data_IF_141642920807
#
_entry.id   IF_141642920807
#
_cell.length_a   1.000
_cell.length_b   1.000
_cell.length_c   1.000
_cell.angle_alpha   90.00
_cell.angle_beta   90.00
_cell.angle_gamma   90.00
#
_symmetry.space_group_name_H-M   'P 1'
#
loop_
_entity.id
_entity.type
_entity.pdbx_description
1 polymer ?
#
# COMPACT_ATOMS: atom_id res chain seq x y z
N UNK A 1 -27.52 -16.65 -10.17
CA UNK A 1 -26.39 -18.04 -9.95
C UNK A 1 -25.22 -16.93 -9.80
N UNK A 2 -24.25 -16.50 -9.06
CA UNK A 2 -23.66 -15.85 -8.70
C UNK A 2 -22.47 -16.51 -9.24
N UNK A 3 -21.73 -16.35 -10.31
CA UNK A 3 -20.76 -16.51 -11.16
C UNK A 3 -19.36 -15.90 -9.99
N UNK A 4 -18.79 -17.22 -9.63
CA UNK A 4 -17.30 -16.94 -9.39
C UNK A 4 -16.15 -16.64 -10.00
N UNK A 5 -15.08 -15.72 -10.04
CA UNK A 5 -14.57 -15.25 -10.66
C UNK A 5 -13.26 -16.95 -10.70
N UNK A 6 -12.49 -16.81 -12.27
CA UNK A 6 -11.75 -17.67 -12.27
C UNK A 6 -10.71 -17.69 -11.69
N UNK A 7 -9.83 -18.30 -11.54
CA UNK A 7 -8.54 -18.50 -11.19
C UNK A 7 -7.56 -17.18 -11.95
N UNK A 8 -7.92 -17.25 -13.13
CA UNK A 8 -6.72 -16.56 -14.12
C UNK A 8 -7.48 -15.03 -13.98
N UNK A 9 -8.81 -14.83 -13.36
CA UNK A 9 -9.17 -13.44 -13.05
C UNK A 9 -8.47 -13.19 -11.78
N UNK A 10 -8.56 -14.29 -10.66
CA UNK A 10 -7.88 -14.03 -9.25
C UNK A 10 -6.47 -13.92 -9.96
N UNK A 11 -5.77 -14.21 -10.40
CA UNK A 11 -4.31 -14.09 -10.77
C UNK A 11 -4.20 -12.33 -11.25
N UNK A 12 -5.09 -12.45 -12.41
CA UNK A 12 -4.79 -10.60 -13.32
C UNK A 12 -5.08 -9.72 -11.71
N UNK A 13 -6.00 -9.97 -10.89
CA UNK A 13 -6.14 -8.74 -10.13
C UNK A 13 -4.89 -9.17 -8.10
N UNK A 14 -4.18 -9.72 -8.81
CA UNK A 14 -3.04 -9.98 -7.66
C UNK A 14 -2.47 -11.28 -7.02
N UNK A 15 -4.15 -12.17 -6.99
CA UNK A 15 -4.14 -13.31 -6.03
C UNK A 15 -2.44 -14.14 -6.59
N UNK A 16 -2.39 -14.61 -5.01
CA UNK A 16 -0.99 -15.69 -5.63
C UNK A 16 -1.47 -17.30 -4.55
N UNK A 17 -0.88 -18.00 -4.77
CA UNK A 17 -0.97 -19.27 -4.23
C UNK A 17 0.33 -19.48 -3.53
N UNK A 18 0.71 -20.89 -2.49
CA UNK A 18 1.64 -21.20 -1.77
C UNK A 18 2.87 -21.85 -2.77
N UNK A 19 2.57 -22.12 -3.66
CA UNK A 19 3.08 -22.95 -5.00
C UNK A 19 3.87 -21.67 -5.42
N UNK A 20 3.28 -20.43 -5.85
CA UNK A 20 3.51 -19.47 -6.55
C UNK A 20 4.53 -18.62 -5.97
N UNK A 21 4.25 -18.84 -4.37
CA UNK A 21 5.91 -18.75 -3.39
C UNK A 21 6.46 -19.28 -3.18
N UNK A 22 6.57 -20.56 -3.60
CA UNK A 22 7.56 -21.92 -3.24
C UNK A 22 8.53 -21.66 -4.63
N UNK A 23 7.77 -21.36 -6.30
CA UNK A 23 8.46 -20.88 -7.17
C UNK A 23 9.34 -19.68 -7.50
N UNK A 24 9.45 -18.47 -6.39
CA UNK A 24 9.89 -17.40 -6.75
C UNK A 24 11.27 -17.48 -5.54
N UNK A 25 11.00 -17.98 -4.72
CA UNK A 25 11.61 -18.00 -2.85
C UNK A 25 13.09 -17.84 -3.12
N UNK A 26 13.76 -18.36 -4.40
CA UNK A 26 14.93 -18.48 -4.44
C UNK A 26 15.31 -16.90 -5.02
N UNK A 27 14.33 -16.31 -5.48
CA UNK A 27 15.10 -14.61 -6.24
C UNK A 27 15.15 -14.19 -5.11
N UNK A 28 16.75 -13.21 -4.87
CA UNK A 28 17.50 -12.36 -4.26
C UNK A 28 16.71 -11.52 -4.20
N UNK A 29 17.23 -10.39 -3.33
CA UNK A 29 16.83 -9.08 -3.47
C UNK A 29 16.49 -8.22 -4.33
N UNK A 30 17.30 -8.21 -5.29
CA UNK A 30 17.39 -7.58 -6.52
C UNK A 30 16.26 -7.65 -6.90
N UNK A 31 16.28 -9.01 -7.49
CA UNK A 31 14.91 -9.45 -8.55
C UNK A 31 13.81 -9.33 -7.99
N UNK A 32 13.61 -9.67 -6.67
CA UNK A 32 12.06 -9.35 -6.22
C UNK A 32 12.16 -7.94 -6.27
N UNK A 33 12.65 -6.48 -6.14
CA UNK A 33 12.59 -5.36 -6.57
C UNK A 33 12.47 -4.97 -7.63
N UNK A 34 13.58 -6.05 -8.64
CA UNK A 34 12.46 -5.23 -10.50
C UNK A 34 11.05 -5.95 -10.00
N UNK A 35 10.70 -7.25 -9.71
CA UNK A 35 9.54 -7.59 -9.65
C UNK A 35 8.37 -7.17 -8.95
N UNK A 36 8.56 -6.18 -8.52
CA UNK A 36 7.89 -5.06 -7.75
C UNK A 36 7.14 -4.16 -9.18
N UNK A 37 8.09 -3.73 -9.53
CA UNK A 37 7.85 -2.97 -11.26
C UNK A 37 6.42 -3.72 -12.36
N UNK A 38 6.80 -4.85 -11.99
CA UNK A 38 6.01 -5.93 -13.29
C UNK A 38 4.98 -5.64 -13.86
N UNK A 39 4.17 -5.96 -14.45
CA UNK A 39 3.07 -5.15 -15.44
C UNK A 39 1.89 -6.51 -14.40
N UNK A 40 2.61 -7.59 -14.54
CA UNK A 40 2.08 -8.90 -13.51
C UNK A 40 1.46 -8.69 -12.35
N UNK A 41 0.14 -8.41 -11.81
CA UNK A 41 -0.05 -8.27 -9.98
C UNK A 41 0.30 -9.23 -9.31
N UNK A 42 0.02 -10.39 -9.79
CA UNK A 42 0.53 -11.70 -8.87
C UNK A 42 2.15 -11.60 -8.80
N UNK A 43 3.13 -11.16 -9.74
CA UNK A 43 4.59 -11.03 -9.47
C UNK A 43 4.78 -10.27 -8.76
N UNK A 44 3.94 -8.83 -8.86
CA UNK A 44 4.31 -7.64 -7.50
C UNK A 44 3.60 -8.62 -6.01
N UNK A 45 2.72 -9.03 -6.08
CA UNK A 45 2.33 -9.62 -4.67
C UNK A 45 3.01 -10.31 -4.33
N UNK A 46 3.69 -11.46 -4.88
CA UNK A 46 5.06 -11.90 -4.61
C UNK A 46 5.98 -11.54 -4.12
N UNK A 47 6.74 -10.65 -5.07
CA UNK A 47 7.76 -9.70 -4.56
C UNK A 47 7.98 -8.74 -3.11
N UNK A 48 6.66 -8.31 -3.05
CA UNK A 48 6.17 -7.78 -1.37
C UNK A 48 5.96 -8.36 -0.34
N UNK A 49 5.57 -10.06 -0.76
CA UNK A 49 5.63 -10.98 0.37
C UNK A 49 6.87 -11.54 0.97
N UNK A 50 8.28 -11.74 -0.33
CA UNK A 50 8.90 -12.74 -0.04
C UNK A 50 10.17 -11.67 0.22
N UNK A 51 9.80 -10.26 -0.13
CA UNK A 51 10.74 -9.12 0.65
C UNK A 51 10.36 -9.02 2.21
N UNK A 52 9.18 -9.04 2.12
CA UNK A 52 8.32 -9.12 4.08
C UNK A 52 9.35 -10.09 4.56
N UNK A 53 9.15 -11.53 4.23
CA UNK A 53 9.53 -12.87 4.79
C UNK A 53 11.28 -12.98 5.41
N UNK A 54 11.98 -12.01 4.31
CA UNK A 54 13.38 -11.95 4.43
C UNK A 54 13.61 -10.59 5.56
N UNK A 55 12.72 -10.61 6.46
CA UNK A 55 13.04 -9.32 7.62
C UNK A 55 13.48 -8.28 7.22
N UNK A 56 13.80 -7.45 6.26
CA UNK A 56 14.45 -6.87 5.56
C UNK A 56 13.75 -5.41 5.80
N UNK A 57 13.10 -5.36 6.44
CA UNK A 57 12.39 -4.13 6.06
C UNK A 57 12.78 -2.79 6.41
N UNK A 58 13.56 -2.09 5.28
CA UNK A 58 14.46 -0.79 6.03
C UNK A 58 13.28 0.03 5.05
N UNK A 59 13.63 1.50 5.88
CA UNK A 59 13.26 2.61 5.50
C UNK A 59 12.77 2.89 3.74
N UNK A 60 13.66 2.26 3.08
CA UNK A 60 14.15 2.76 1.46
C UNK A 60 12.76 1.76 1.09
N UNK A 61 12.24 0.43 1.82
CA UNK A 61 11.78 -0.46 1.21
C UNK A 61 10.11 -0.38 1.72
N UNK A 62 10.16 0.58 2.64
CA UNK A 62 8.90 1.27 3.24
C UNK A 62 8.08 2.27 2.35
N UNK A 63 9.33 2.82 1.32
CA UNK A 63 9.05 4.23 0.81
C UNK A 63 8.45 3.16 -0.45
N UNK A 64 9.13 2.56 -1.05
CA UNK A 64 8.87 2.05 -1.47
C UNK A 64 7.96 1.14 -1.90
N UNK A 65 7.24 0.57 -1.05
CA UNK A 65 6.16 -0.16 -0.80
C UNK A 65 4.95 1.10 -0.54
N UNK A 66 5.05 2.04 -0.27
CA UNK A 66 4.35 3.32 0.26
C UNK A 66 3.82 4.12 -1.48
N UNK A 67 5.12 3.81 -2.39
CA UNK A 67 4.71 4.39 -3.23
C UNK A 67 4.07 3.79 -4.25
N UNK A 68 4.91 2.52 -4.68
CA UNK A 68 3.66 1.32 -4.63
C UNK A 68 2.31 1.41 -4.53
N UNK A 69 1.85 1.37 -3.28
CA UNK A 69 0.39 1.55 -2.97
C UNK A 69 0.13 3.10 -3.76
N UNK A 70 0.61 3.96 -3.67
CA UNK A 70 -0.68 5.29 -4.22
C UNK A 70 -0.44 4.79 -5.81
N UNK A 71 0.20 3.91 -6.77
CA UNK A 71 -0.55 4.25 -7.95
C UNK A 71 -0.88 2.61 -7.99
N UNK A 72 -1.14 1.93 -7.17
CA UNK A 72 -1.40 0.33 -7.45
C UNK A 72 -2.89 0.52 -7.84
N UNK A 73 -3.59 -0.24 -8.86
CA UNK A 73 -4.69 -0.56 -8.96
C UNK A 73 -5.37 -2.27 -8.97
N UNK A 74 -4.61 -2.69 -8.81
CA UNK A 74 -5.21 -4.18 -8.05
C UNK A 74 -5.27 -4.62 -7.01
N UNK A 75 -6.44 -5.42 -6.71
CA UNK A 75 -6.69 -5.63 -5.21
C UNK A 75 -5.99 -6.67 -4.05
N UNK A 76 -5.38 -7.50 -4.92
CA UNK A 76 -4.93 -8.57 -3.61
C UNK A 76 -3.29 -8.02 -3.48
N UNK A 77 -2.62 -7.07 -4.49
CA UNK A 77 -1.42 -6.30 -4.54
C UNK A 77 -1.77 -5.10 -3.45
N UNK A 78 -3.14 -4.70 -3.60
CA UNK A 78 -3.43 -3.62 -2.51
C UNK A 78 -3.48 -3.81 -1.05
N UNK A 79 -4.04 -4.99 -0.91
CA UNK A 79 -4.40 -6.38 0.17
C UNK A 79 -2.72 -6.40 0.99
N UNK A 80 -1.80 -7.15 0.55
CA UNK A 80 -0.77 -7.24 0.99
C UNK A 80 0.43 -5.64 1.29
N UNK A 81 0.63 -5.00 0.62
CA UNK A 81 0.64 -3.96 0.83
C UNK A 81 0.29 -2.91 1.97
N UNK A 82 -0.91 -3.07 2.19
CA UNK A 82 -1.70 -2.76 3.50
C UNK A 82 -1.37 -3.87 4.60
N UNK A 83 -1.59 -5.32 4.90
CA UNK A 83 -1.04 -5.56 5.51
C UNK A 83 0.23 -6.05 5.90
N UNK A 84 0.95 -6.20 4.97
CA UNK A 84 2.23 -5.73 5.16
C UNK A 84 2.78 -4.47 6.13
N UNK A 85 2.05 -3.25 5.96
CA UNK A 85 2.69 -2.20 6.22
C UNK A 85 1.78 -2.05 7.58
N UNK A 86 0.96 -2.54 7.91
CA UNK A 86 0.06 -2.67 9.69
C UNK A 86 1.35 -3.49 10.31
N UNK A 87 1.53 -4.64 9.64
CA UNK A 87 1.99 -5.19 10.65
C UNK A 87 3.57 -4.57 11.40
N UNK A 88 4.32 -3.52 10.92
CA UNK A 88 5.48 -3.08 10.91
C UNK A 88 5.72 -2.19 12.28
N UNK A 89 6.79 -1.49 12.74
CA UNK A 89 7.18 -1.10 13.42
C UNK A 89 6.45 0.93 13.88
N UNK A 90 6.97 1.39 14.58
CA UNK A 90 6.98 2.69 14.82
C UNK A 90 7.88 4.13 13.83
N UNK A 91 8.84 3.14 13.41
CA UNK A 91 9.55 3.85 12.43
C UNK A 91 8.83 3.88 10.98
N UNK A 92 7.89 2.78 10.60
CA UNK A 92 7.41 2.97 9.44
C UNK A 92 6.34 3.88 9.61
N UNK A 93 5.60 3.89 10.67
CA UNK A 93 4.80 5.01 11.21
C UNK A 93 5.06 6.52 10.73
N UNK A 94 6.48 6.79 11.25
CA UNK A 94 7.09 8.32 10.74
C UNK A 94 7.39 8.52 9.71
N UNK A 95 7.06 7.27 8.92
CA UNK A 95 7.25 7.48 7.07
C UNK A 95 5.72 7.65 6.30
N UNK A 96 5.01 7.04 7.03
CA UNK A 96 3.57 6.50 6.51
C UNK A 96 3.09 8.26 6.90
N UNK A 97 3.07 8.81 7.82
CA UNK A 97 2.01 10.00 8.10
C UNK A 97 2.39 10.88 7.33
N UNK A 98 3.52 11.14 6.40
CA UNK A 98 4.07 12.25 5.31
C UNK A 98 3.30 12.08 4.12
N UNK A 99 2.70 10.59 3.97
CA UNK A 99 2.12 10.20 2.92
C UNK A 99 0.81 11.12 2.89
N UNK A 100 0.28 11.13 4.23
CA UNK A 100 -1.24 11.69 5.02
C UNK A 100 -1.58 13.01 4.47
N UNK A 101 -0.41 14.24 4.93
CA UNK A 101 -0.37 15.21 3.84
C UNK A 101 0.08 15.59 2.28
N UNK A 102 -0.09 14.54 1.93
CA UNK A 102 0.49 14.76 -0.24
C UNK A 102 -1.26 15.15 -0.25
N UNK A 103 -1.42 16.64 -0.60
CA UNK A 103 -2.59 16.76 -1.27
C UNK A 103 -2.34 16.69 -2.87
N UNK A 104 -2.89 15.85 -3.72
CA UNK A 104 -3.28 15.14 -4.94
C UNK A 104 -3.63 16.33 -5.51
N UNK A 105 -3.90 16.00 -6.78
CA UNK A 105 -5.08 16.89 -7.96
C UNK A 105 -6.30 16.20 -7.66
N UNK A 106 -6.77 15.52 -6.43
CA UNK A 106 -7.98 14.77 -6.37
C UNK A 106 -8.94 15.77 -5.32
N UNK A 107 -8.17 17.34 -5.25
CA UNK A 107 -9.12 18.16 -4.64
C UNK A 107 -10.04 18.73 -5.23
N UNK A 108 -11.30 18.78 -5.32
CA UNK A 108 -12.33 19.99 -5.87
C UNK A 108 -12.12 21.36 -5.70
N UNK A 109 -12.19 21.96 -6.66
CA UNK A 109 -11.47 23.69 -6.33
C UNK A 109 -12.91 24.08 -6.91
N UNK A 110 -13.69 23.39 -7.93
CA UNK A 110 -14.98 23.80 -8.16
C UNK A 110 -16.03 22.72 -8.19
N UNK A 111 -17.37 23.02 -7.93
CA UNK A 111 -18.22 22.64 -7.75
C UNK A 111 -18.85 21.89 -8.70
N UNK A 112 -18.56 20.45 -8.66
CA UNK A 112 -18.84 19.80 -10.13
C UNK A 112 -19.98 19.94 -10.64
N UNK A 113 -20.38 19.78 -12.17
CA UNK A 113 -21.48 20.30 -12.55
C UNK A 113 -22.04 18.46 -12.95
N UNK A 114 -21.96 17.55 -12.74
CA UNK A 114 -21.99 16.24 -12.59
C UNK A 114 -22.57 16.20 -11.65
N UNK A 115 -23.62 14.84 -10.64
CA UNK A 115 -23.77 14.19 -9.82
C UNK A 115 -22.91 13.43 -8.69
N UNK A 116 -22.77 13.74 -7.63
CA UNK A 116 -22.19 12.67 -6.90
C UNK A 116 -22.11 11.30 -7.51
N UNK A 117 -21.42 10.37 -8.67
CA UNK A 117 -21.42 9.27 -8.95
C UNK A 117 -20.17 8.67 -7.70
N UNK A 118 -21.09 7.71 -7.10
CA UNK A 118 -20.22 7.20 -6.04
C UNK A 118 -18.82 5.90 -6.27
N UNK A 119 -17.99 6.42 -7.42
CA UNK A 119 -16.61 6.50 -7.58
C UNK A 119 -15.58 6.39 -7.13
N UNK A 120 -15.36 7.26 -6.44
CA UNK A 120 -14.34 7.52 -5.48
C UNK A 120 -13.73 6.59 -4.48
N UNK A 121 -13.17 5.96 -5.41
CA UNK A 121 -11.92 4.87 -4.73
C UNK A 121 -11.58 5.24 -3.82
N UNK A 122 -11.16 4.69 -2.68
CA UNK A 122 -10.71 5.33 -1.80
C UNK A 122 -9.09 5.90 -2.28
N UNK A 123 -8.64 7.23 -1.86
CA UNK A 123 -7.87 8.20 -2.32
C UNK A 123 -6.45 7.04 -1.59
N UNK A 124 -5.26 7.68 -2.05
CA UNK A 124 -3.72 6.91 -1.28
C UNK A 124 -4.23 7.14 0.09
N UNK A 125 -4.34 8.68 0.47
CA UNK A 125 -4.36 9.13 1.91
C UNK A 125 -5.21 8.44 2.48
N UNK A 126 -6.31 7.86 1.95
CA UNK A 126 -7.34 7.39 2.28
C UNK A 126 -6.91 5.90 3.40
N UNK A 127 -6.27 5.07 2.13
CA UNK A 127 -5.70 4.04 2.40
C UNK A 127 -4.58 4.10 3.36
N UNK A 128 -3.44 5.11 3.38
CA UNK A 128 -2.60 4.99 4.15
C UNK A 128 -3.27 5.28 5.51
N UNK A 129 -4.09 6.71 5.66
CA UNK A 129 -4.98 6.45 7.28
C UNK A 129 -5.88 5.42 7.70
N UNK A 130 -5.70 4.31 7.01
CA UNK A 130 -6.73 3.33 7.00
C UNK A 130 -5.54 2.25 7.48
N UNK A 131 -4.95 2.24 7.30
CA UNK A 131 -3.34 1.03 7.60
C UNK A 131 -2.69 1.66 8.30
N UNK A 132 -2.78 2.79 8.74
CA UNK A 132 -2.21 3.75 10.03
C UNK A 132 -3.17 3.02 11.32
N UNK A 133 -4.51 3.35 11.38
CA UNK A 133 -5.44 2.73 12.10
C UNK A 133 -5.55 1.32 12.40
N UNK A 134 -4.65 0.30 11.40
CA UNK A 134 -5.08 -1.22 12.09
C UNK A 134 -3.44 -1.18 12.45
N UNK A 135 -2.14 -0.49 12.66
CA UNK A 135 -1.05 -0.40 13.33
C UNK A 135 -1.20 -0.43 14.98
N UNK A 136 -0.50 -1.61 15.42
CA UNK A 136 -0.46 -1.43 17.08
C UNK A 136 -0.29 -0.02 18.00
N UNK A 137 -0.83 -0.17 18.64
CA UNK A 137 -0.73 0.88 19.41
C UNK A 137 0.11 2.07 19.73
N UNK A 138 1.41 1.30 20.07
CA UNK A 138 2.41 2.01 19.86
C UNK A 138 2.99 2.76 19.25
N UNK A 139 2.25 3.24 18.10
CA UNK A 139 1.98 4.58 16.70
C UNK A 139 1.74 5.54 17.59
N UNK A 140 0.18 5.58 18.42
CA UNK A 140 0.05 6.55 19.21
C UNK A 140 0.12 8.09 19.15
N UNK A 141 1.58 7.95 19.68
CA UNK A 141 2.39 9.25 20.67
C UNK A 141 3.04 9.89 18.52
N UNK A 142 3.09 9.37 18.00
CA UNK A 142 3.33 9.37 16.12
C UNK A 142 2.21 10.10 15.97
N UNK A 143 1.20 9.41 16.08
CA UNK A 143 -0.09 10.20 15.36
C UNK A 143 -0.48 11.39 16.02
N UNK A 144 -0.36 11.79 17.21
CA UNK A 144 -0.71 12.93 17.96
C UNK A 144 0.42 14.15 17.88
N UNK A 145 1.59 13.64 17.62
CA UNK A 145 2.70 14.60 17.16
C UNK A 145 2.25 15.16 16.04
N UNK A 146 2.12 14.74 15.17
CA UNK A 146 1.43 15.26 13.74
C UNK A 146 0.31 16.34 14.04
N UNK A 147 -0.64 15.79 14.60
CA UNK A 147 -1.70 16.84 15.16
C UNK A 147 -1.31 18.30 15.63
N UNK A 148 0.10 18.59 16.52
CA UNK A 148 0.29 19.70 17.19
C UNK A 148 0.46 20.77 16.08
N UNK A 149 -0.01 21.94 16.51
CA UNK A 149 -0.37 23.05 15.64
C UNK A 149 0.89 23.73 15.03
N UNK A 150 2.39 23.11 15.58
CA UNK A 150 3.64 23.62 15.40
C UNK A 150 4.42 22.67 14.08
N UNK A 151 3.78 21.98 13.89
CA UNK A 151 3.59 20.57 12.37
C UNK A 151 3.40 20.91 11.66
N UNK A 152 2.67 22.08 11.37
CA UNK A 152 2.29 22.72 9.73
C UNK A 152 3.07 23.18 9.03
N UNK A 153 3.35 22.30 7.84
CA UNK A 153 4.14 23.15 6.80
C UNK A 153 3.23 23.81 6.30
N UNK A 154 4.55 25.37 6.43
CA UNK A 154 4.13 26.23 6.26
C UNK A 154 4.62 26.24 4.18
N UNK A 155 3.47 26.42 3.54
CA UNK A 155 3.16 26.38 2.64
C UNK A 155 3.44 27.49 1.76
#
# INVERSE_FOLDING_TARGET
MVLKSSDSQLKSRGKITFEDLQHYNNHSKLELLEMIKSKEAYKRTIAIKLLTEKKDLNDDLIHLFLQTLTQENKLYTKIELCDVLSKDNVQSAKIMVEYLGQIGNNQHKVLPTNGFNKKSYPLPRDTIARTLAHMKKEILPVLLDVLKPDNIPCN
#
